data_IF_726974974249
#
_entry.id   IF_726974974249
#
_cell.length_a   1.000
_cell.length_b   1.000
_cell.length_c   1.000
_cell.angle_alpha   90.00
_cell.angle_beta   90.00
_cell.angle_gamma   90.00
#
_symmetry.space_group_name_H-M   'P 1'
#
loop_
_entity.id
_entity.type
_entity.pdbx_description
1 polymer ?
#
# COMPACT_ATOMS: atom_id res chain seq x y z
N UNK A 1 14.99 13.76 5.23
CA UNK A 1 14.77 14.00 4.65
C UNK A 1 14.06 13.55 4.37
N UNK A 2 13.92 13.79 4.64
CA UNK A 2 13.91 13.09 3.55
C UNK A 2 13.99 12.45 3.36
N UNK A 3 13.74 12.05 3.34
CA UNK A 3 14.24 11.81 3.09
C UNK A 3 14.00 11.23 2.61
N UNK A 4 13.64 10.83 2.90
CA UNK A 4 12.85 10.58 2.35
C UNK A 4 12.87 9.82 1.37
N UNK A 5 12.99 10.06 1.23
CA UNK A 5 12.87 9.85 0.48
C UNK A 5 12.77 9.51 0.15
N UNK A 6 12.96 9.61 0.01
CA UNK A 6 12.64 9.29 -0.67
C UNK A 6 12.94 8.81 -0.88
N UNK A 7 13.02 8.41 -0.98
CA UNK A 7 12.53 7.98 -1.86
C UNK A 7 12.99 7.55 -2.34
N UNK A 8 12.86 6.85 -2.62
CA UNK A 8 13.09 6.37 -3.10
C UNK A 8 12.83 5.76 -3.77
N UNK A 9 12.83 6.04 -4.75
CA UNK A 9 12.47 5.34 -5.57
C UNK A 9 12.92 5.34 -5.69
N UNK A 10 13.33 5.47 -6.56
CA UNK A 10 13.47 5.36 -7.12
C UNK A 10 14.97 4.66 -7.75
N UNK A 11 15.45 4.30 -7.55
CA UNK A 11 16.31 3.97 -8.03
C UNK A 11 16.32 2.48 -7.98
N UNK A 12 15.73 1.85 -9.05
CA UNK A 12 15.06 0.22 -8.89
C UNK A 12 16.52 -0.19 -9.54
N UNK A 13 17.48 -1.19 -8.48
CA UNK A 13 18.18 -1.84 -9.25
C UNK A 13 18.26 -2.66 -10.47
N UNK A 14 19.36 -2.40 -11.05
CA UNK A 14 19.15 -3.21 -12.66
C UNK A 14 19.40 -4.61 -12.60
N UNK A 15 19.21 -5.28 -11.34
CA UNK A 15 19.63 -7.01 -11.95
C UNK A 15 18.42 -7.40 -11.75
N UNK A 16 18.36 -8.97 -12.57
CA UNK A 16 17.48 -9.69 -13.01
C UNK A 16 16.07 -9.81 -12.50
N UNK A 17 16.40 -9.95 -10.82
CA UNK A 17 15.87 -10.23 -9.90
C UNK A 17 14.94 -9.07 -9.37
N UNK A 18 15.35 -7.85 -9.58
CA UNK A 18 14.81 -6.50 -9.54
C UNK A 18 13.68 -6.37 -10.51
N UNK A 19 14.22 -7.15 -11.61
CA UNK A 19 13.07 -6.49 -13.01
C UNK A 19 11.51 -7.20 -12.50
N UNK A 20 11.72 -8.58 -11.97
CA UNK A 20 10.60 -9.42 -12.02
C UNK A 20 9.35 -8.60 -10.47
N UNK A 21 10.50 -7.53 -9.83
CA UNK A 21 9.73 -6.97 -8.51
C UNK A 21 8.54 -6.30 -9.08
N UNK A 22 8.82 -5.12 -10.31
CA UNK A 22 8.12 -4.19 -10.77
C UNK A 22 6.93 -4.86 -11.17
N UNK A 23 6.57 -5.74 -11.93
CA UNK A 23 5.50 -6.23 -12.34
C UNK A 23 4.59 -6.98 -10.99
N UNK A 24 5.28 -7.52 -10.43
CA UNK A 24 4.55 -7.77 -8.84
C UNK A 24 3.99 -6.72 -7.77
N UNK A 25 5.11 -5.85 -8.10
CA UNK A 25 4.27 -4.79 -7.10
C UNK A 25 3.36 -3.75 -7.64
N UNK A 26 3.28 -3.62 -9.36
CA UNK A 26 1.69 -3.61 -10.11
C UNK A 26 0.87 -4.24 -9.81
N UNK A 27 0.62 -5.82 -9.76
CA UNK A 27 0.02 -6.43 -9.41
C UNK A 27 -0.11 -6.23 -8.27
N UNK A 28 0.38 -5.93 -6.94
CA UNK A 28 -0.09 -5.82 -5.58
C UNK A 28 -0.72 -4.55 -5.50
N UNK A 29 -0.85 -3.49 -6.41
CA UNK A 29 -1.16 -2.17 -6.31
C UNK A 29 -2.81 -2.30 -7.11
N UNK A 30 -2.65 -3.64 -7.92
CA UNK A 30 -4.16 -3.67 -8.66
C UNK A 30 -5.29 -4.42 -8.06
N UNK A 31 -4.37 -5.16 -6.98
CA UNK A 31 -5.49 -5.80 -6.12
C UNK A 31 -5.08 -6.13 -4.78
N UNK A 32 -5.15 -4.91 -4.68
CA UNK A 32 -5.23 -4.37 -2.80
C UNK A 32 -6.41 -4.87 -2.42
N UNK A 33 -7.88 -5.16 -2.72
CA UNK A 33 -8.42 -6.28 -1.85
C UNK A 33 -8.70 -7.45 -1.56
N UNK A 34 -7.48 -8.22 -2.81
CA UNK A 34 -6.96 -9.45 -2.11
C UNK A 34 -6.65 -9.34 -1.06
N UNK A 35 -6.13 -11.17 -0.86
CA UNK A 35 -5.10 -11.29 0.13
C UNK A 35 -3.31 -11.39 -0.75
N UNK A 36 -2.56 -11.14 -0.06
CA UNK A 36 -1.33 -11.42 -0.68
C UNK A 36 -0.35 -11.81 0.36
N UNK A 37 -0.03 -13.58 0.22
CA UNK A 37 0.74 -14.30 1.09
C UNK A 37 2.13 -14.52 0.50
N UNK A 38 3.14 -14.20 1.28
CA UNK A 38 4.63 -14.31 1.35
C UNK A 38 4.83 -15.36 0.16
N UNK A 39 4.78 -16.82 0.40
CA UNK A 39 4.79 -17.83 -0.80
C UNK A 39 4.00 -17.81 -1.94
N UNK A 40 2.86 -16.99 -1.94
CA UNK A 40 2.22 -16.91 -3.35
C UNK A 40 3.16 -15.47 -4.20
N UNK A 41 3.20 -14.58 -3.34
CA UNK A 41 4.66 -13.50 -3.84
C UNK A 41 5.34 -13.93 -4.14
N UNK A 42 5.81 -14.36 -3.69
CA UNK A 42 7.77 -15.38 -4.10
C UNK A 42 7.59 -16.05 -4.97
N UNK A 43 6.71 -17.31 -5.51
CA UNK A 43 6.59 -17.65 -6.06
C UNK A 43 6.63 -16.69 -7.37
N UNK A 44 5.37 -16.06 -7.69
CA UNK A 44 5.06 -15.20 -8.54
C UNK A 44 6.72 -14.53 -9.29
N UNK A 45 7.02 -14.06 -8.08
CA UNK A 45 8.48 -13.02 -8.51
C UNK A 45 9.46 -14.28 -8.97
N UNK A 46 9.40 -15.76 -8.99
CA UNK A 46 10.02 -16.63 -9.06
C UNK A 46 11.20 -16.85 -8.36
N UNK A 47 11.32 -16.58 -7.39
CA UNK A 47 12.31 -16.24 -6.05
C UNK A 47 12.20 -17.37 -4.84
N UNK A 48 12.90 -18.02 -4.00
CA UNK A 48 12.47 -18.55 -2.56
C UNK A 48 11.61 -17.07 -1.87
N UNK A 49 11.52 -17.79 -1.11
CA UNK A 49 10.56 -17.17 0.11
C UNK A 49 12.13 -15.46 1.03
N UNK A 50 13.05 -16.62 1.04
CA UNK A 50 14.35 -15.72 1.86
C UNK A 50 14.80 -14.70 0.65
N UNK A 51 14.87 -14.86 -0.20
CA UNK A 51 15.37 -14.48 -1.63
C UNK A 51 14.66 -12.94 -1.83
N UNK A 52 13.05 -13.81 -1.70
CA UNK A 52 12.30 -12.46 -1.97
C UNK A 52 12.19 -11.43 -1.31
N UNK A 53 11.86 -11.94 0.51
CA UNK A 53 11.99 -10.98 1.68
C UNK A 53 13.29 -9.89 0.98
N UNK A 54 13.98 -10.30 1.18
CA UNK A 54 15.78 -10.01 0.90
C UNK A 54 15.43 -8.68 -0.07
N UNK A 55 15.14 -9.21 -1.17
CA UNK A 55 15.00 -8.22 -2.28
C UNK A 55 14.05 -7.02 -2.46
N UNK A 56 13.05 -7.53 -1.93
CA UNK A 56 11.76 -6.52 -1.93
C UNK A 56 12.13 -5.60 -0.99
N UNK A 57 13.18 -5.95 0.50
CA UNK A 57 13.27 -4.36 1.15
C UNK A 57 14.38 -3.58 0.55
N UNK A 58 15.23 -4.65 -0.17
CA UNK A 58 16.14 -3.64 -0.59
C UNK A 58 15.63 -2.72 -2.02
N UNK A 59 14.69 -3.28 -2.58
CA UNK A 59 13.96 -2.34 -3.85
C UNK A 59 12.82 -1.33 -2.95
N UNK A 60 12.51 -1.71 -1.80
CA UNK A 60 11.24 -0.90 -1.66
C UNK A 60 12.06 0.10 -0.23
N UNK A 61 12.81 -1.10 0.14
CA UNK A 61 13.03 0.16 1.57
C UNK A 61 12.08 -0.46 3.16
N UNK A 62 11.09 -1.60 2.26
CA UNK A 62 10.36 -2.09 3.45
C UNK A 62 9.94 -3.89 3.72
N UNK A 63 9.21 -4.03 4.37
CA UNK A 63 8.28 -5.59 4.14
C UNK A 63 7.55 -5.59 3.32
N UNK A 64 7.09 -6.41 2.46
CA UNK A 64 5.89 -6.90 2.27
C UNK A 64 4.51 -6.35 2.65
N UNK A 65 4.65 -6.50 4.08
CA UNK A 65 3.46 -6.30 4.66
C UNK A 65 3.53 -4.71 5.41
N UNK A 66 4.89 -3.94 5.23
CA UNK A 66 4.54 -2.93 5.56
C UNK A 66 4.02 -1.57 4.48
N UNK A 67 4.84 -2.50 2.90
CA UNK A 67 4.59 -1.81 1.76
C UNK A 67 3.67 -1.80 1.58
N UNK A 68 2.66 -3.04 1.50
CA UNK A 68 1.21 -3.02 0.75
C UNK A 68 -0.06 -2.38 2.40
N UNK A 69 0.76 -2.28 3.81
CA UNK A 69 0.17 -0.91 4.00
C UNK A 69 -0.36 0.06 3.92
N UNK A 70 0.98 0.83 3.25
CA UNK A 70 0.76 2.26 3.18
C UNK A 70 0.69 2.63 1.85
N UNK A 71 0.50 1.23 0.30
CA UNK A 71 -0.09 1.81 -0.42
C UNK A 71 -2.14 1.95 0.07
N UNK A 72 -2.46 0.61 0.71
CA UNK A 72 -3.67 0.51 1.22
C UNK A 72 -3.94 2.00 1.91
N UNK A 73 -3.06 2.35 2.87
CA UNK A 73 -3.42 4.01 2.96
C UNK A 73 -3.58 5.06 2.06
N UNK A 74 -2.36 4.91 1.48
CA UNK A 74 -2.47 5.93 0.71
C UNK A 74 -3.84 5.99 -0.76
N UNK A 75 -4.41 4.61 -0.93
CA UNK A 75 -5.48 4.15 -1.80
C UNK A 75 -6.52 4.86 -0.68
N UNK A 76 -6.78 4.76 0.05
CA UNK A 76 -7.64 5.10 1.04
C UNK A 76 -7.92 6.78 1.21
N UNK A 77 -6.54 7.33 1.46
CA UNK A 77 -6.63 9.02 1.61
C UNK A 77 -7.31 9.59 0.67
N UNK A 78 -6.59 8.80 -0.82
CA UNK A 78 -7.24 9.63 -2.39
C UNK A 78 -8.59 8.95 -2.27
N UNK A 79 -9.10 8.25 -1.85
CA UNK A 79 -10.56 8.16 -2.03
C UNK A 79 -11.44 9.33 -1.38
N UNK A 80 -10.72 9.38 0.40
CA UNK A 80 -11.46 10.03 0.63
C UNK A 80 -11.38 11.80 0.47
N UNK A 81 -10.26 11.72 -0.40
CA UNK A 81 -10.51 13.45 -1.09
C UNK A 81 -11.02 13.38 -2.31
N UNK A 82 -11.59 12.13 -2.87
CA UNK A 82 -11.80 12.80 -4.55
C UNK A 82 -13.07 12.38 -4.41
N UNK A 83 -13.55 11.34 -3.56
CA UNK A 83 -14.95 11.12 -3.85
C UNK A 83 -15.93 10.72 -2.61
N UNK A 84 -16.74 10.38 -2.52
CA UNK A 84 -18.01 10.48 -1.74
C UNK A 84 -18.73 9.26 -1.42
N UNK A 85 -17.41 7.99 -1.51
CA UNK A 85 -17.83 6.77 -1.32
C UNK A 85 -17.55 6.57 -0.09
N UNK A 86 -18.54 5.46 0.18
CA UNK A 86 -18.46 5.17 2.00
C UNK A 86 -17.69 4.93 2.61
N UNK A 87 -17.43 4.87 3.88
CA UNK A 87 -15.90 4.62 4.45
C UNK A 87 -16.17 3.13 4.51
N UNK A 88 -17.01 2.28 4.41
CA UNK A 88 -17.37 0.91 4.70
C UNK A 88 -16.39 0.51 3.14
N UNK A 89 -17.13 1.03 2.42
CA UNK A 89 -16.66 0.96 0.70
C UNK A 89 -14.89 1.01 0.44
N UNK A 90 -14.82 2.27 0.78
CA UNK A 90 -13.40 2.24 1.11
C UNK A 90 -12.31 1.41 1.38
N UNK A 91 -13.23 0.84 2.71
CA UNK A 91 -12.43 -0.35 3.21
C UNK A 91 -12.33 -1.61 2.78
N UNK A 92 -13.73 -1.79 1.79
CA UNK A 92 -13.61 -2.72 0.81
C UNK A 92 -12.12 -2.63 0.03
N UNK A 93 -12.90 -1.83 -1.07
CA UNK A 93 -11.52 -1.50 -2.12
C UNK A 93 -10.38 -1.38 -1.37
N UNK A 94 -9.80 -1.14 -0.83
CA UNK A 94 -8.12 -1.04 -0.48
C UNK A 94 -8.00 -2.10 0.22
N UNK A 95 -8.34 -2.83 1.34
CA UNK A 95 -8.11 -4.32 1.37
C UNK A 95 -8.41 -4.30 2.88
N UNK A 96 -8.69 -3.30 3.35
CA UNK A 96 -8.51 -3.79 4.83
C UNK A 96 -9.93 -4.15 5.33
N UNK A 97 -10.74 -4.42 4.43
CA UNK A 97 -12.10 -5.37 4.79
C UNK A 97 -12.97 -4.49 5.71
N UNK A 98 -12.58 -4.17 6.62
CA UNK A 98 -13.81 -3.42 7.37
C UNK A 98 -13.45 -1.95 7.95
N UNK A 99 -14.56 -1.17 8.15
CA UNK A 99 -14.59 0.23 8.44
C UNK A 99 -13.75 0.20 10.19
N UNK A 100 -13.48 -0.47 10.73
CA UNK A 100 -12.94 -0.91 11.87
C UNK A 100 -11.16 -1.28 11.57
N UNK A 101 -11.06 -1.84 10.97
CA UNK A 101 -9.72 -1.91 10.69
C UNK A 101 -9.13 -1.13 9.73
N UNK A 102 -9.89 -0.05 8.74
CA UNK A 102 -9.31 0.92 7.93
C UNK A 102 -9.00 2.16 8.76
N UNK A 103 -10.08 2.13 9.86
CA UNK A 103 -10.12 3.03 11.22
C UNK A 103 -8.84 3.26 12.07
N UNK A 104 -8.79 1.70 12.74
CA UNK A 104 -7.37 1.45 13.28
C UNK A 104 -5.88 1.64 12.68
N UNK A 105 -5.65 1.45 11.11
CA UNK A 105 -4.15 1.40 10.49
C UNK A 105 -4.22 2.88 10.49
N UNK A 106 -5.81 3.82 9.71
CA UNK A 106 -5.54 4.91 9.42
C UNK A 106 -5.32 5.51 10.57
N UNK A 107 -5.90 5.92 11.38
CA UNK A 107 -5.37 6.75 13.00
C UNK A 107 -3.91 6.30 13.41
N UNK A 108 -3.72 5.11 13.46
CA UNK A 108 -1.97 5.17 13.73
C UNK A 108 -1.17 5.79 12.41
N UNK A 109 -1.34 5.92 11.36
CA UNK A 109 -0.29 6.68 10.42
C UNK A 109 -0.64 8.08 10.17
N UNK A 110 -1.94 8.26 10.50
CA UNK A 110 -2.27 9.77 10.17
C UNK A 110 -2.70 10.78 11.25
N UNK A 111 -2.60 9.89 12.32
CA UNK A 111 -3.10 10.33 14.02
C UNK A 111 -4.31 11.22 13.63
N UNK A 112 -5.36 10.92 13.11
CA UNK A 112 -6.64 11.64 12.53
C UNK A 112 -7.63 10.29 12.22
N UNK A 113 -9.21 10.20 12.32
CA UNK A 113 -9.90 9.38 11.28
C UNK A 113 -9.90 9.46 9.89
N UNK A 114 -10.66 8.20 9.60
CA UNK A 114 -11.01 8.53 8.05
C UNK A 114 -11.87 9.76 8.15
N UNK A 115 -12.61 10.04 8.93
CA UNK A 115 -14.08 10.53 8.63
C UNK A 115 -13.52 11.78 8.38
N UNK A 116 -12.85 12.26 9.93
CA UNK A 116 -12.55 13.59 10.24
C UNK A 116 -11.42 13.99 9.00
N UNK A 117 -10.56 13.18 8.45
CA UNK A 117 -9.87 13.37 7.28
C UNK A 117 -10.38 13.77 6.40
N UNK A 118 -11.37 13.23 5.78
CA UNK A 118 -12.45 13.78 4.74
C UNK A 118 -13.46 14.96 5.09
N UNK A 119 -13.34 15.46 6.32
CA UNK A 119 -14.10 16.40 6.60
C UNK A 119 -13.06 17.55 6.34
N UNK A 120 -12.04 17.47 6.78
CA UNK A 120 -10.95 18.56 6.54
C UNK A 120 -10.59 18.46 5.49
N UNK A 121 -10.16 17.54 4.28
CA UNK A 121 -9.56 17.51 3.17
C UNK A 121 -10.11 17.01 2.01
N UNK A 122 -11.53 16.43 2.06
CA UNK A 122 -12.00 15.78 1.52
C UNK A 122 -12.87 17.10 -0.01
N UNK A 123 -13.37 16.71 -1.05
CA UNK A 123 -13.87 17.58 -1.61
C UNK A 123 -15.17 17.87 -1.23
N UNK A 124 -15.21 19.58 -1.66
CA UNK A 124 -16.48 20.31 -0.69
C UNK A 124 -17.47 20.00 -1.50
N UNK A 125 -18.89 19.38 -0.82
CA UNK A 125 -19.76 19.44 -1.91
C UNK A 125 -20.63 20.37 -1.95
N UNK A 126 -20.79 21.18 -3.02
CA UNK A 126 -21.32 22.38 -3.07
C UNK A 126 -22.91 22.19 -2.90
#
# INVERSE_FOLDING_TARGET
DGGQAQFIERSVPTDYESDRLGPLLDHMRKHLHQEHRIPDLARRAGMSERTFLRRFSEATGKTPAKWLLNVRLCEARDHLETSDISIERIAEHTGFGTPTNLRHHFREQMGTTPTAYRQTFGRISA
#
